data_IF_713332501875
#
_entry.id   IF_713332501875
#
_cell.length_a   1.000
_cell.length_b   1.000
_cell.length_c   1.000
_cell.angle_alpha   90.00
_cell.angle_beta   90.00
_cell.angle_gamma   90.00
#
_symmetry.space_group_name_H-M   'P 1'
#
loop_
_entity.id
_entity.type
_entity.pdbx_description
1 polymer ?
#
# COMPACT_ATOMS: atom_id res chain seq x y z
N UNK A 1 -25.82 1.79 -0.83
CA UNK A 1 -24.29 2.16 0.26
C UNK A 1 -23.84 0.83 0.14
N UNK A 2 -22.99 0.12 -0.54
CA UNK A 2 -22.44 -1.05 -0.68
C UNK A 2 -20.86 -0.84 -0.09
N UNK A 3 -20.18 -0.25 0.99
CA UNK A 3 -18.81 -0.66 1.38
C UNK A 3 -18.32 -1.54 1.56
N UNK A 4 -18.22 -2.64 0.27
CA UNK A 4 -18.17 -3.70 -0.34
C UNK A 4 -17.11 -4.01 -1.52
N UNK A 5 -15.79 -4.35 -1.05
CA UNK A 5 -14.41 -4.64 -1.38
C UNK A 5 -13.94 -3.88 -2.67
N UNK A 6 -14.00 -2.56 -2.25
CA UNK A 6 -12.99 -1.95 -3.21
C UNK A 6 -11.50 -2.05 -3.66
N UNK A 7 -11.31 -2.68 -4.36
CA UNK A 7 -9.90 -3.69 -4.95
C UNK A 7 -8.78 -2.85 -4.15
N UNK A 8 -7.48 -3.05 -3.26
CA UNK A 8 -6.58 -2.46 -3.38
C UNK A 8 -5.97 -1.99 -4.59
N UNK A 9 -5.96 -2.33 -5.35
CA UNK A 9 -5.32 -1.51 -7.01
C UNK A 9 -5.97 -0.26 -7.26
N UNK A 10 -7.45 -0.24 -6.66
CA UNK A 10 -8.11 0.82 -7.48
C UNK A 10 -7.70 2.17 -6.35
N UNK A 11 -7.06 2.32 -4.89
CA UNK A 11 -6.94 3.06 -3.88
C UNK A 11 -5.21 3.12 -3.98
N UNK A 12 -5.08 2.52 -4.86
CA UNK A 12 -3.35 2.27 -4.89
C UNK A 12 -3.21 3.11 -6.14
N UNK A 13 -3.56 3.21 -7.05
CA UNK A 13 -2.98 3.77 -8.51
C UNK A 13 -2.63 5.35 -8.31
N UNK A 14 -3.49 6.23 -7.93
CA UNK A 14 -3.07 7.76 -7.86
C UNK A 14 -1.74 7.80 -6.51
N UNK A 15 -1.45 6.99 -5.67
CA UNK A 15 -0.41 7.19 -5.14
C UNK A 15 1.00 6.58 -5.67
N UNK A 16 0.73 5.18 -5.83
CA UNK A 16 2.01 4.41 -6.23
C UNK A 16 2.36 4.39 -7.77
N UNK A 17 1.61 5.05 -8.81
CA UNK A 17 1.12 5.13 -9.89
C UNK A 17 1.48 6.51 -10.97
N UNK A 18 0.31 7.19 -10.33
CA UNK A 18 0.34 8.78 -11.30
C UNK A 18 0.74 9.66 -10.28
N UNK A 19 1.07 9.35 -9.11
CA UNK A 19 1.72 10.47 -8.36
C UNK A 19 3.46 11.08 -8.28
N UNK A 20 3.83 9.50 -8.84
CA UNK A 20 5.50 9.62 -9.24
C UNK A 20 5.74 10.19 -10.47
N UNK A 21 4.67 10.15 -11.83
CA UNK A 21 4.89 10.74 -13.05
C UNK A 21 4.95 12.15 -12.68
N UNK A 22 3.81 12.38 -11.95
CA UNK A 22 3.01 13.91 -11.89
C UNK A 22 4.41 14.53 -10.77
N UNK A 23 5.02 14.31 -9.85
CA UNK A 23 6.76 14.58 -9.23
C UNK A 23 7.48 14.66 -10.76
N UNK A 24 7.54 13.61 -11.59
CA UNK A 24 8.61 13.83 -12.48
C UNK A 24 8.40 15.05 -13.68
N UNK A 25 6.92 15.34 -13.52
CA UNK A 25 6.01 16.25 -14.51
C UNK A 25 6.93 17.93 -13.73
N UNK A 26 6.64 18.11 -12.69
CA UNK A 26 7.13 19.20 -11.89
C UNK A 26 8.28 19.95 -11.96
N UNK A 27 9.21 18.80 -12.31
CA UNK A 27 10.03 19.41 -13.23
C UNK A 27 10.91 19.80 -14.49
N UNK A 28 9.50 19.89 -15.19
CA UNK A 28 8.71 20.51 -16.22
C UNK A 28 8.39 21.45 -16.75
N UNK A 29 7.09 21.18 -15.95
CA UNK A 29 6.32 22.67 -15.84
C UNK A 29 5.56 22.13 -14.22
N UNK A 30 5.38 22.85 -13.15
CA UNK A 30 5.38 22.93 -11.82
C UNK A 30 3.77 23.11 -11.89
N UNK A 31 3.21 24.08 -12.76
CA UNK A 31 1.59 24.56 -12.66
C UNK A 31 0.94 23.32 -13.15
N UNK A 32 1.15 22.70 -14.42
CA UNK A 32 0.75 21.80 -15.06
C UNK A 32 0.29 20.15 -14.38
N UNK A 33 1.55 20.15 -13.49
CA UNK A 33 1.57 19.02 -12.64
C UNK A 33 0.85 19.18 -11.28
N UNK A 34 0.53 20.36 -10.53
CA UNK A 34 -0.22 20.87 -9.78
C UNK A 34 -1.82 21.33 -9.98
N UNK A 35 -1.95 21.02 -11.31
CA UNK A 35 -3.49 21.35 -11.88
C UNK A 35 -3.52 19.63 -12.57
N UNK A 36 -2.64 19.07 -12.33
CA UNK A 36 -3.64 17.50 -13.30
C UNK A 36 -3.31 16.55 -11.45
N UNK A 37 -2.55 16.79 -11.13
CA UNK A 37 -2.40 16.65 -9.27
C UNK A 37 -4.30 16.90 -8.42
N UNK A 38 -4.36 18.03 -8.65
CA UNK A 38 -5.70 18.41 -7.80
C UNK A 38 -7.16 17.61 -9.21
N UNK A 39 -7.05 17.99 -10.21
CA UNK A 39 -7.69 17.34 -11.04
C UNK A 39 -8.28 16.01 -10.20
N UNK A 40 -7.56 15.30 -10.58
CA UNK A 40 -7.47 13.41 -10.49
C UNK A 40 -7.89 13.29 -8.86
N UNK A 41 -7.09 14.04 -8.11
CA UNK A 41 -7.57 13.93 -6.61
C UNK A 41 -9.17 13.89 -6.33
N UNK A 42 -9.25 15.29 -7.13
CA UNK A 42 -11.01 15.12 -6.71
C UNK A 42 -11.69 14.78 -7.64
N UNK A 43 -11.34 14.15 -8.51
CA UNK A 43 -11.89 13.21 -9.62
C UNK A 43 -11.88 11.70 -8.69
N UNK A 44 -11.60 11.08 -8.19
CA UNK A 44 -11.13 10.11 -7.05
C UNK A 44 -12.21 10.07 -6.12
N UNK A 45 -12.16 11.33 -5.44
CA UNK A 45 -12.79 11.50 -4.54
C UNK A 45 -14.20 11.75 -4.63
N UNK A 46 -14.83 11.79 -5.70
CA UNK A 46 -16.18 12.25 -6.25
C UNK A 46 -16.52 10.93 -7.14
N UNK A 47 -15.86 9.90 -7.82
CA UNK A 47 -15.79 8.40 -8.22
C UNK A 47 -14.92 7.83 -7.72
N UNK A 48 -14.55 7.06 -6.89
CA UNK A 48 -13.72 6.02 -6.65
C UNK A 48 -13.23 5.05 -7.75
N UNK A 49 -12.27 4.95 -8.33
CA UNK A 49 -12.22 4.08 -9.26
C UNK A 49 -11.63 5.29 -10.30
N UNK A 50 -11.95 6.11 -10.41
CA UNK A 50 -12.03 6.64 -12.07
C UNK A 50 -10.26 6.51 -12.20
N UNK A 51 -9.37 6.93 -11.24
CA UNK A 51 -8.22 7.13 -12.16
C UNK A 51 -7.35 5.49 -12.06
N UNK A 52 -8.49 4.54 -11.45
CA UNK A 52 -7.94 3.09 -11.77
C UNK A 52 -7.95 2.61 -13.17
N UNK A 53 -9.87 3.46 -13.59
CA UNK A 53 -10.43 3.12 -14.86
C UNK A 53 -9.76 3.81 -16.20
N UNK A 54 -9.05 5.02 -15.92
CA UNK A 54 -8.66 5.50 -16.39
C UNK A 54 -7.11 5.23 -17.09
N UNK A 55 -6.01 4.49 -16.31
CA UNK A 55 -4.93 4.07 -16.70
C UNK A 55 -5.11 2.32 -17.14
N UNK A 56 -6.25 2.05 -16.92
CA UNK A 56 -6.52 0.76 -17.29
C UNK A 56 -6.83 0.95 -19.07
N UNK A 57 -7.88 1.98 -19.15
CA UNK A 57 -7.99 2.47 -20.40
C UNK A 57 -7.03 3.18 -21.47
N UNK A 58 -5.85 3.60 -20.92
CA UNK A 58 -4.46 3.55 -21.55
C UNK A 58 -4.18 2.66 -21.85
N UNK A 59 -3.82 1.64 -21.01
CA UNK A 59 -2.84 0.46 -21.05
C UNK A 59 -3.86 -0.60 -22.28
N UNK A 60 -5.21 -1.06 -22.23
CA UNK A 60 -6.13 -1.22 -23.10
C UNK A 60 -5.54 -0.37 -24.66
N UNK A 61 -6.00 0.77 -24.77
CA UNK A 61 -5.15 1.05 -26.04
C UNK A 61 -4.30 1.19 -26.52
N UNK A 62 -3.16 1.23 -25.77
CA UNK A 62 -2.15 0.96 -25.80
C UNK A 62 -1.67 -0.88 -26.67
N UNK A 63 -2.56 -1.38 -26.44
CA UNK A 63 -2.45 -2.80 -26.49
C UNK A 63 -1.23 -3.62 -25.08
N UNK A 64 -0.91 -3.04 -24.32
CA UNK A 64 -0.03 -3.90 -23.59
C UNK A 64 -0.76 -4.90 -22.35
N UNK A 65 -0.34 -5.89 -22.66
CA UNK A 65 -0.92 -6.93 -21.74
C UNK A 65 0.39 -6.72 -20.22
N UNK A 66 -0.77 -5.88 -19.62
CA UNK A 66 0.04 -5.87 -17.85
C UNK A 66 -1.34 -6.73 -16.88
N UNK A 67 -0.39 -6.88 -15.94
CA UNK A 67 -1.03 -7.59 -14.56
C UNK A 67 -0.67 -6.25 -13.63
N UNK A 68 -2.10 -5.46 -13.83
CA UNK A 68 -2.35 -4.37 -12.80
C UNK A 68 -1.82 -4.19 -11.25
N UNK A 69 -1.93 -6.06 -11.00
CA UNK A 69 -1.48 -6.04 -9.79
C UNK A 69 -0.37 -6.32 -9.40
N UNK A 70 0.46 -6.86 -10.24
CA UNK A 70 1.79 -7.27 -9.91
C UNK A 70 2.34 -6.25 -10.59
N UNK A 71 2.33 -5.08 -11.46
CA UNK A 71 2.87 -4.14 -12.02
C UNK A 71 2.89 -3.04 -10.42
N UNK A 72 1.52 -3.04 -10.07
CA UNK A 72 1.69 -1.77 -8.56
C UNK A 72 2.42 -2.58 -7.52
N UNK A 73 2.24 -3.77 -7.65
CA UNK A 73 3.25 -4.27 -6.06
C UNK A 73 4.57 -4.16 -6.66
N UNK A 74 4.81 -4.56 -7.97
CA UNK A 74 6.31 -4.17 -8.16
C UNK A 74 6.75 -2.50 -8.00
N UNK A 75 6.11 -1.94 -8.45
CA UNK A 75 6.33 -0.34 -8.49
C UNK A 75 6.02 0.60 -6.89
N UNK A 76 5.40 -0.47 -5.82
CA UNK A 76 5.47 -0.40 -4.37
C UNK A 76 6.78 -0.06 -4.12
N UNK A 77 7.82 -1.48 -4.68
CA UNK A 77 9.02 -1.25 -4.12
C UNK A 77 10.24 0.37 -4.38
N UNK A 78 9.73 0.93 -5.27
CA UNK A 78 10.53 1.57 -6.15
C UNK A 78 10.38 3.09 -5.35
N UNK A 79 8.98 3.36 -4.95
CA UNK A 79 8.87 4.39 -4.45
C UNK A 79 9.92 5.24 -2.95
N UNK A 80 10.08 6.43 -3.66
CA UNK A 80 11.19 7.04 -2.50
C UNK A 80 10.26 7.46 -1.28
N UNK A 81 11.01 7.87 -0.27
CA UNK A 81 10.33 8.26 0.77
C UNK A 81 9.60 9.95 0.58
N UNK A 82 10.24 10.31 -0.29
CA UNK A 82 9.65 11.82 -0.90
C UNK A 82 8.23 11.81 -1.94
N UNK A 83 7.93 10.34 -2.29
CA UNK A 83 6.82 10.40 -3.24
C UNK A 83 5.76 9.38 -1.88
N UNK A 84 6.23 8.92 -1.13
CA UNK A 84 5.57 8.86 0.01
C UNK A 84 5.14 9.93 1.12
N UNK A 85 5.52 11.19 0.96
CA UNK A 85 5.84 12.17 1.72
C UNK A 85 4.16 12.05 2.48
N UNK A 86 3.33 12.05 1.76
CA UNK A 86 1.74 12.41 2.54
C UNK A 86 1.45 11.00 3.53
N UNK A 87 2.14 10.10 3.65
CA UNK A 87 2.26 9.06 4.21
C UNK A 87 3.13 8.68 5.51
N UNK A 88 4.04 9.35 5.66
CA UNK A 88 5.10 9.87 6.47
C UNK A 88 4.50 10.58 7.51
N UNK A 89 4.88 10.29 8.36
CA UNK A 89 5.30 10.86 9.68
C UNK A 89 6.12 11.95 9.94
N UNK A 90 6.04 13.01 10.72
CA UNK A 90 6.88 14.11 10.61
C UNK A 90 7.41 14.44 12.55
N UNK A 91 6.64 12.96 13.04
CA UNK A 91 6.81 13.18 14.35
C UNK A 91 8.45 13.12 14.73
N UNK A 92 9.01 13.50 16.01
CA UNK A 92 10.49 13.27 15.99
C UNK A 92 10.62 12.04 16.93
N UNK A 93 9.78 11.90 17.84
CA UNK A 93 9.30 10.70 18.41
C UNK A 93 10.02 9.15 17.88
N UNK A 94 10.93 8.55 18.60
CA UNK A 94 10.96 7.28 18.02
C UNK A 94 10.39 6.17 18.04
N UNK A 95 9.59 5.64 18.72
CA UNK A 95 7.81 5.32 18.00
C UNK A 95 7.79 5.46 17.10
N UNK A 96 7.24 6.95 16.61
CA UNK A 96 7.03 7.12 15.23
C UNK A 96 7.53 7.13 14.35
N UNK A 97 8.96 6.97 14.52
CA UNK A 97 10.27 6.92 13.34
C UNK A 97 10.09 5.68 13.13
N UNK A 98 10.29 4.87 13.99
CA UNK A 98 10.29 3.17 13.73
C UNK A 98 8.72 2.48 13.53
N UNK A 99 7.85 3.11 13.18
CA UNK A 99 6.41 3.14 12.77
C UNK A 99 6.80 3.35 11.04
N UNK A 100 7.53 4.17 10.62
CA UNK A 100 7.73 4.87 9.24
C UNK A 100 8.76 3.56 8.80
N UNK A 101 9.78 3.17 9.22
CA UNK A 101 10.68 2.07 9.05
C UNK A 101 10.00 1.05 8.94
N UNK A 102 9.33 0.51 9.73
CA UNK A 102 8.88 -0.70 9.77
C UNK A 102 7.62 -0.84 8.61
N UNK A 103 6.75 -0.16 8.82
CA UNK A 103 5.90 0.29 7.67
C UNK A 103 6.47 0.07 6.47
N UNK A 104 7.46 0.81 5.99
CA UNK A 104 8.44 1.09 4.80
C UNK A 104 9.10 -0.36 4.41
N UNK A 105 9.55 -0.94 5.40
CA UNK A 105 10.04 -2.46 5.04
C UNK A 105 9.45 -3.39 4.64
N UNK A 106 7.85 -3.37 5.76
CA UNK A 106 7.17 -4.39 5.06
C UNK A 106 6.59 -4.05 3.82
N UNK A 107 6.49 -3.04 2.87
CA UNK A 107 5.58 -2.62 1.98
C UNK A 107 6.72 -3.44 1.04
N UNK A 108 8.60 -2.73 0.68
CA UNK A 108 9.62 -3.54 0.47
C UNK A 108 9.62 -4.66 0.20
N UNK A 109 9.75 -5.69 1.35
CA UNK A 109 9.61 -6.98 1.25
C UNK A 109 8.25 -7.29 0.61
N UNK A 110 7.13 -6.90 0.66
CA UNK A 110 6.17 -7.58 -0.24
C UNK A 110 5.99 -7.03 -1.64
N UNK A 111 6.59 -6.19 -2.08
CA UNK A 111 6.97 -5.82 -3.06
C UNK A 111 7.96 -6.70 -4.53
N UNK A 112 8.71 -7.36 -3.84
CA UNK A 112 9.73 -8.18 -3.89
C UNK A 112 8.60 -9.92 -4.50
N UNK A 113 7.44 -9.75 -4.35
CA UNK A 113 6.57 -11.17 -4.42
C UNK A 113 6.48 -11.68 -6.24
N UNK A 114 6.33 -10.68 -6.51
CA UNK A 114 6.45 -10.90 -8.45
C UNK A 114 7.44 -11.66 -8.92
N UNK A 115 8.74 -11.08 -8.72
CA UNK A 115 9.79 -11.36 -8.84
C UNK A 115 10.10 -12.84 -7.85
N UNK A 116 9.69 -13.04 -6.52
CA UNK A 116 10.77 -14.32 -5.67
C UNK A 116 9.48 -15.53 -6.24
N UNK A 117 8.35 -15.43 -6.17
CA UNK A 117 6.91 -16.18 -6.53
C UNK A 117 7.33 -17.40 -7.27
N UNK A 118 7.87 -17.49 -8.29
CA UNK A 118 8.30 -18.54 -8.86
C UNK A 118 9.34 -19.48 -8.42
N UNK A 119 10.24 -18.85 -7.77
CA UNK A 119 11.04 -19.73 -6.87
C UNK A 119 10.57 -20.22 -5.40
N UNK A 120 10.65 -21.33 -5.76
CA UNK A 120 9.78 -21.92 -4.19
C UNK A 120 11.13 -21.73 -2.91
N UNK A 121 12.36 -21.75 -3.23
CA UNK A 121 13.04 -21.69 -2.54
C UNK A 121 12.88 -20.12 -2.01
N UNK A 122 13.53 -19.80 -2.67
CA UNK A 122 13.44 -18.03 -2.41
C UNK A 122 12.12 -17.52 -2.18
N UNK A 123 11.15 -17.70 -2.28
CA UNK A 123 9.67 -17.77 -1.58
C UNK A 123 9.47 -18.01 -0.71
N UNK A 124 9.89 -18.92 -0.22
CA UNK A 124 9.51 -19.48 1.33
C UNK A 124 10.44 -18.09 1.99
N UNK A 125 11.94 -17.72 1.98
CA UNK A 125 12.61 -17.26 2.47
C UNK A 125 11.63 -15.69 3.01
N UNK A 126 11.27 -15.22 1.37
CA UNK A 126 10.33 -13.94 1.34
C UNK A 126 9.38 -14.31 2.46
N UNK A 127 8.38 -15.24 2.75
CA UNK A 127 7.61 -15.28 3.37
C UNK A 127 7.71 -15.49 5.03
N UNK A 128 8.93 -15.69 5.11
CA UNK A 128 9.08 -15.47 6.56
C UNK A 128 9.77 -14.26 6.67
N UNK A 129 10.56 -13.48 5.98
CA UNK A 129 10.56 -12.28 6.11
C UNK A 129 9.74 -11.20 6.29
N UNK A 130 8.11 -11.52 5.64
CA UNK A 130 6.88 -10.99 5.44
C UNK A 130 6.40 -11.20 6.60
N UNK A 131 6.47 -12.52 7.48
CA UNK A 131 5.82 -12.60 8.56
C UNK A 131 6.24 -11.84 10.01
N UNK A 132 7.91 -11.89 9.67
CA UNK A 132 8.58 -11.02 10.63
C UNK A 132 8.52 -9.87 10.08
N UNK A 133 8.50 -9.05 9.56
CA UNK A 133 7.75 -7.64 9.13
C UNK A 133 6.62 -7.43 9.50
N UNK A 134 5.60 -8.30 9.33
CA UNK A 134 4.24 -7.92 10.31
C UNK A 134 4.49 -8.13 11.58
N UNK A 135 5.41 -8.83 12.10
CA UNK A 135 4.93 -8.56 13.45
C UNK A 135 5.91 -7.30 14.31
N UNK A 136 7.11 -7.23 13.67
CA UNK A 136 7.41 -5.49 14.28
C UNK A 136 6.85 -4.46 13.64
N UNK A 137 5.56 -4.20 12.47
CA UNK A 137 4.71 -3.35 12.66
C UNK A 137 4.02 -3.30 13.44
N UNK A 138 3.20 -4.51 13.65
CA UNK A 138 2.34 -4.70 14.65
C UNK A 138 2.69 -3.82 16.00
N UNK A 139 4.08 -4.05 16.57
CA UNK A 139 4.65 -4.19 17.65
C UNK A 139 5.08 -2.50 17.99
N UNK A 140 5.46 -1.93 16.53
CA UNK A 140 5.66 -0.71 16.49
C UNK A 140 4.24 0.64 16.35
N UNK A 141 3.20 -0.23 15.81
CA UNK A 141 1.63 -0.14 16.36
C UNK A 141 1.51 0.29 17.79
N UNK A 142 1.31 -1.00 18.32
CA UNK A 142 1.09 -0.65 19.98
C UNK A 142 2.35 0.82 21.01
N UNK A 143 3.75 0.35 20.39
CA UNK A 143 4.13 1.79 20.84
C UNK A 143 3.56 3.11 21.02
N UNK A 144 3.61 3.19 19.26
CA UNK A 144 2.61 4.20 18.60
C UNK A 144 1.42 4.61 19.42
N UNK A 145 0.47 3.51 19.75
CA UNK A 145 -1.13 3.45 20.72
C UNK A 145 -0.58 4.23 21.87
N UNK A 146 0.55 4.21 22.82
CA UNK A 146 0.44 4.69 23.76
C UNK A 146 0.62 6.05 23.92
N UNK A 147 1.07 7.08 22.52
CA UNK A 147 1.00 8.35 22.56
C UNK A 147 -0.19 8.97 21.55
N UNK A 148 -0.95 7.99 21.50
CA UNK A 148 -2.29 8.37 20.74
C UNK A 148 -3.39 8.54 21.84
N UNK A 149 -4.23 9.80 21.76
CA UNK A 149 -5.10 9.84 23.19
C UNK A 149 -6.53 9.46 22.60
N UNK A 150 -7.20 9.20 23.41
CA UNK A 150 -8.97 7.66 23.33
C UNK A 150 -9.36 7.89 22.34
N UNK A 151 -9.68 9.10 21.61
CA UNK A 151 -10.69 8.53 20.02
C UNK A 151 -9.42 7.93 18.88
N UNK A 152 -8.31 8.64 19.30
CA UNK A 152 -7.56 8.11 18.28
C UNK A 152 -7.06 6.68 18.23
N UNK A 153 -6.83 6.52 19.82
CA UNK A 153 -6.40 5.19 20.09
C UNK A 153 -7.56 4.11 19.86
N UNK A 154 -8.46 4.59 19.31
CA UNK A 154 -9.85 3.65 19.34
C UNK A 154 -9.69 3.28 17.77
N UNK A 155 -9.40 4.12 16.89
CA UNK A 155 -9.53 3.90 15.41
C UNK A 155 -7.95 3.35 15.35
N UNK A 156 -7.14 3.51 15.78
CA UNK A 156 -5.98 2.86 15.83
C UNK A 156 -5.95 1.15 16.02
N UNK A 157 -6.55 0.68 17.38
CA UNK A 157 -7.02 -0.38 17.10
C UNK A 157 -7.56 -1.24 16.33
N UNK A 158 -8.75 -0.30 15.63
CA UNK A 158 -9.50 -0.82 14.48
C UNK A 158 -8.82 -1.03 13.42
N UNK A 159 -7.97 -0.18 12.81
CA UNK A 159 -7.01 -0.54 11.96
C UNK A 159 -6.00 -1.73 11.87
N UNK A 160 -5.45 -1.67 12.98
CA UNK A 160 -4.63 -2.94 13.68
C UNK A 160 -5.58 -4.21 13.67
N UNK A 161 -6.63 -4.58 13.61
CA UNK A 161 -7.63 -5.71 14.08
C UNK A 161 -8.00 -5.96 12.36
N UNK A 162 -8.51 -4.71 11.19
CA UNK A 162 -8.77 -5.17 10.21
C UNK A 162 -7.33 -5.21 9.42
N UNK A 163 -6.10 -5.03 9.25
CA UNK A 163 -4.85 -5.53 9.42
C UNK A 163 -4.29 -6.98 9.29
N UNK A 164 -4.39 -7.51 10.59
CA UNK A 164 -4.85 -8.55 11.66
C UNK A 164 -5.42 -9.70 10.41
N UNK A 165 -6.76 -9.42 10.28
CA UNK A 165 -8.10 -9.93 9.21
C UNK A 165 -6.74 -10.10 8.15
N UNK A 166 -6.40 -9.06 6.97
CA UNK A 166 -6.09 -9.18 5.79
C UNK A 166 -4.73 -9.83 5.94
N UNK A 167 -3.75 -9.90 6.86
CA UNK A 167 -2.66 -11.01 7.35
C UNK A 167 -3.21 -12.25 7.08
N UNK A 168 -4.10 -12.40 8.13
CA UNK A 168 -4.59 -14.06 7.73
C UNK A 168 -5.02 -14.80 6.66
N UNK A 169 -5.85 -13.64 5.41
CA UNK A 169 -6.60 -13.44 4.45
C UNK A 169 -5.25 -14.45 3.44
N UNK A 170 -4.09 -12.93 3.68
CA UNK A 170 -2.60 -13.44 2.89
C UNK A 170 -2.25 -14.84 3.33
N UNK A 171 -2.28 -15.35 4.52
CA UNK A 171 -1.76 -16.42 4.91
C UNK A 171 -2.56 -17.40 4.08
N UNK A 172 -3.63 -17.85 4.00
CA UNK A 172 -4.84 -18.93 3.32
C UNK A 172 -4.68 -18.55 1.95
N UNK A 173 -4.32 -17.40 1.36
CA UNK A 173 -4.09 -17.39 0.10
C UNK A 173 -2.89 -17.85 -0.32
N UNK A 174 -1.55 -18.05 0.58
CA UNK A 174 -0.67 -18.39 0.12
C UNK A 174 -0.51 -19.97 0.11
N UNK A 175 -1.78 -20.59 0.76
CA UNK A 175 -2.02 -21.85 0.89
C UNK A 175 -2.28 -22.08 0.10
N UNK A 176 -3.50 -21.74 -0.65
CA UNK A 176 -4.03 -22.06 -2.01
C UNK A 176 -3.01 -21.72 -2.84
N UNK A 177 -2.50 -21.04 -2.92
CA UNK A 177 -1.29 -20.87 -4.02
C UNK A 177 -0.45 -22.21 -4.62
N UNK A 178 -0.18 -22.64 -3.21
CA UNK A 178 0.97 -23.70 -3.32
C UNK A 178 -0.01 -25.10 -3.35
N UNK A 179 -1.09 -24.89 -3.76
CA UNK A 179 -1.92 -25.86 -4.06
C UNK A 179 -2.49 -26.08 -5.41
N UNK A 180 -2.56 -24.30 -5.63
CA UNK A 180 -3.62 -24.06 -7.51
C UNK A 180 -2.39 -23.46 -8.38
N UNK A 181 -1.88 -23.09 -7.90
CA UNK A 181 -0.58 -22.17 -8.33
C UNK A 181 -0.93 -20.44 -9.20
N UNK A 182 -2.38 -20.18 -8.45
CA UNK A 182 -2.95 -18.97 -9.00
C UNK A 182 -2.38 -17.76 -8.07
N UNK A 183 -0.86 -17.30 -9.28
CA UNK A 183 -0.02 -16.42 -8.41
C UNK A 183 -0.66 -15.00 -8.20
N UNK A 184 -1.80 -14.32 -9.17
CA UNK A 184 -2.72 -13.40 -8.89
C UNK A 184 -3.29 -12.98 -7.61
N UNK A 185 -3.98 -14.17 -7.06
CA UNK A 185 -4.71 -14.07 -5.79
C UNK A 185 -3.66 -13.32 -4.97
N UNK A 186 -2.29 -13.93 -4.90
CA UNK A 186 -1.31 -13.76 -3.99
C UNK A 186 -0.92 -12.02 -4.18
N UNK A 187 -0.94 -11.44 -4.77
CA UNK A 187 -0.56 -10.08 -5.52
C UNK A 187 -1.43 -9.36 -4.87
N UNK A 188 -2.99 -9.73 -5.41
CA UNK A 188 -4.39 -9.05 -4.66
C UNK A 188 -4.26 -8.99 -3.61
N UNK A 189 -3.64 -9.91 -2.64
CA UNK A 189 -3.92 -10.06 -1.51
C UNK A 189 -2.23 -9.56 -0.72
N UNK A 190 -1.45 -9.34 -1.32
CA UNK A 190 -0.30 -8.09 -0.89
C UNK A 190 -0.53 -7.11 -0.91
N UNK A 191 -1.31 -6.54 -2.03
CA UNK A 191 -1.75 -5.37 -2.22
C UNK A 191 -2.55 -4.78 -1.04
N UNK A 192 -3.36 -5.59 -0.91
CA UNK A 192 -4.15 -5.07 0.79
C UNK A 192 -3.46 -5.26 2.02
N UNK A 193 -2.35 -5.91 2.17
CA UNK A 193 -1.62 -5.85 3.36
C UNK A 193 -1.31 -4.24 3.35
N UNK A 194 -0.63 -3.65 2.07
CA UNK A 194 0.37 -2.27 1.74
C UNK A 194 -0.53 -1.22 1.93
N UNK A 195 -2.34 -1.68 1.04
CA UNK A 195 -3.11 -0.51 1.75
C UNK A 195 -3.55 -0.52 2.85
N UNK A 196 -3.50 -1.98 4.27
CA UNK A 196 -3.73 -1.49 5.08
C UNK A 196 -2.98 -1.06 6.27
N UNK A 197 -1.66 -0.98 5.68
CA UNK A 197 -0.40 -0.21 6.32
C UNK A 197 -0.59 0.79 6.63
N UNK A 198 -0.90 1.19 5.11
CA UNK A 198 -1.08 2.64 4.51
C UNK A 198 -2.35 3.85 5.34
N UNK A 199 -3.27 2.62 6.03
CA UNK A 199 -4.72 3.32 6.69
C UNK A 199 -3.89 3.47 7.95
N UNK A 200 -3.11 2.26 8.96
CA UNK A 200 -2.74 2.78 9.98
C UNK A 200 -1.65 3.63 10.04
N UNK A 201 -0.67 3.93 8.87
CA UNK A 201 -0.17 5.55 8.66
C UNK A 201 -0.83 6.98 8.74
N UNK A 202 -2.34 6.53 7.85
CA UNK A 202 -2.71 7.60 7.56
C UNK A 202 -4.05 7.86 8.97
N UNK A 203 -4.22 6.86 9.90
CA UNK A 203 -4.92 6.94 10.94
C UNK A 203 -4.19 7.67 12.35
N UNK A 204 -2.81 7.37 12.08
CA UNK A 204 -1.89 7.71 13.01
C UNK A 204 -1.88 9.37 12.94
N UNK A 205 -1.56 9.73 11.88
CA UNK A 205 -1.27 10.86 10.77
C UNK A 205 -2.23 12.27 11.51
N UNK A 206 -3.35 11.58 11.33
CA UNK A 206 -4.78 12.59 11.39
C UNK A 206 -5.32 12.43 12.95
N UNK A 207 -4.73 11.87 14.19
CA UNK A 207 -5.04 11.47 14.99
C UNK A 207 -4.12 11.66 16.39
N UNK A 208 -2.51 11.83 15.37
CA UNK A 208 -1.83 12.25 16.54
C UNK A 208 -0.79 13.21 16.13
N UNK A 209 -0.90 13.55 14.92
CA UNK A 209 -0.48 14.82 14.54
C UNK A 209 -1.24 16.37 14.23
#
# INVERSE_FOLDING_TARGET
MTMGDELPVTSLVLPVLIRPVLTQLEKYDLGASQTLRAALTKAEAAVPGLNYDLVAGIMRRADIPVNMNESLLRLQGTLTETECADLRLNRSEEAFQELNKKSAALKKILSRIPDEITDRKTFLETIKEIASAIKKLLDAVNEVSAYTPGPGKQALEQRKREFVKYSKRFSNTLKEYFKEGQANAVFVSALYLIHQTNQILYTVKNKSE
#
